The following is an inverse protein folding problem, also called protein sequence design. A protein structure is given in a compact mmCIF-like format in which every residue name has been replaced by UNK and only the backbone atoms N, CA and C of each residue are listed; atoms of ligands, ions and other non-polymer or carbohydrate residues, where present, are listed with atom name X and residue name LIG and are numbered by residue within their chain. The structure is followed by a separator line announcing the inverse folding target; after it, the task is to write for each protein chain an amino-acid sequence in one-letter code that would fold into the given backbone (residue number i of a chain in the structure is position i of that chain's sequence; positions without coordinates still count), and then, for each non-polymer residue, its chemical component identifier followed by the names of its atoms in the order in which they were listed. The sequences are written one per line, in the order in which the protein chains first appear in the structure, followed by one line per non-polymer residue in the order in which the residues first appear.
data_IF_784928315890
#
_entry.id   IF_784928315890
#
_cell.length_a   1.000
_cell.length_b   1.000
_cell.length_c   1.000
_cell.angle_alpha   90.00
_cell.angle_beta   90.00
_cell.angle_gamma   90.00
#
_symmetry.space_group_name_H-M   'P 1'
#
loop_
_entity.id
_entity.type
_entity.pdbx_description
1 polymer ?
#
# COMPACT_ATOMS: atom_id res chain seq x y z
N UNK A 1 -28.23 116.21 6.17
CA UNK A 1 -27.51 115.37 7.32
C UNK A 1 -28.51 113.93 7.37
N UNK A 2 -29.58 114.15 7.56
CA UNK A 2 -30.26 112.42 7.95
C UNK A 2 -30.33 112.11 6.58
N UNK A 3 -30.31 112.58 5.07
CA UNK A 3 -30.35 111.55 4.19
C UNK A 3 -28.75 111.12 4.10
N UNK A 4 -28.03 111.42 4.65
CA UNK A 4 -26.45 111.26 4.59
C UNK A 4 -26.43 109.67 5.50
N UNK A 5 -27.02 110.05 6.46
CA UNK A 5 -26.47 108.54 7.56
C UNK A 5 -27.88 107.79 7.09
N UNK A 6 -29.27 107.82 6.18
CA UNK A 6 -29.41 106.47 5.67
C UNK A 6 -28.59 106.26 4.86
N UNK A 7 -28.02 106.89 3.64
CA UNK A 7 -27.28 106.55 2.51
C UNK A 7 -25.86 105.65 3.20
N UNK A 8 -25.40 106.02 4.17
CA UNK A 8 -24.45 105.08 4.69
C UNK A 8 -24.94 103.86 5.03
N UNK A 9 -25.91 103.95 6.00
CA UNK A 9 -26.59 102.64 6.52
C UNK A 9 -26.91 101.68 5.41
N UNK A 10 -27.17 102.56 4.29
CA UNK A 10 -27.88 101.67 3.06
C UNK A 10 -26.55 100.90 2.76
N UNK A 11 -24.96 101.76 2.65
CA UNK A 11 -24.08 100.98 2.28
C UNK A 11 -23.77 100.21 3.18
N UNK A 12 -23.61 99.78 4.72
CA UNK A 12 -23.46 99.12 5.33
C UNK A 12 -23.78 97.87 4.95
N UNK A 13 -25.53 97.71 5.19
CA UNK A 13 -26.15 96.60 4.47
C UNK A 13 -25.88 96.48 3.66
N UNK A 14 -25.83 96.79 2.49
CA UNK A 14 -25.11 96.20 1.50
C UNK A 14 -23.83 95.83 1.71
N UNK A 15 -22.70 96.25 1.77
CA UNK A 15 -21.60 95.29 2.24
C UNK A 15 -21.73 93.99 2.82
N UNK A 16 -22.44 94.34 4.10
CA UNK A 16 -23.32 92.83 4.66
C UNK A 16 -23.82 91.89 3.74
N UNK A 17 -24.23 92.03 2.90
CA UNK A 17 -25.70 91.11 2.49
C UNK A 17 -24.13 90.45 1.10
N UNK A 18 -23.47 91.29 0.66
CA UNK A 18 -22.52 90.96 -0.55
C UNK A 18 -21.40 89.80 0.54
N UNK A 19 -20.42 90.51 1.53
CA UNK A 19 -20.16 89.05 2.48
C UNK A 19 -20.80 87.89 2.54
N UNK A 20 -22.62 88.06 3.29
CA UNK A 20 -22.90 86.75 3.58
C UNK A 20 -23.12 85.86 2.24
N UNK A 21 -23.36 87.16 0.95
CA UNK A 21 -23.25 86.02 -0.27
C UNK A 21 -22.29 85.70 -0.75
N UNK A 22 -21.08 85.53 -0.49
CA UNK A 22 -19.57 85.44 -0.47
C UNK A 22 -19.46 84.19 0.11
N UNK A 23 -19.80 84.79 1.21
CA UNK A 23 -19.27 83.10 2.54
C UNK A 23 -20.44 81.97 2.30
N UNK A 24 -21.54 82.23 1.79
CA UNK A 24 -22.92 81.50 1.24
C UNK A 24 -22.19 80.73 0.19
N UNK A 25 -21.63 81.38 -0.72
CA UNK A 25 -21.34 80.64 -2.10
C UNK A 25 -20.30 80.17 -2.01
N UNK A 26 -19.26 80.44 -1.05
CA UNK A 26 -18.16 79.39 -1.29
C UNK A 26 -18.67 77.97 -0.39
N UNK A 27 -19.33 78.04 0.67
CA UNK A 27 -19.95 76.96 1.22
C UNK A 27 -20.85 76.09 0.46
N UNK A 28 -21.82 76.45 -0.14
CA UNK A 28 -21.96 75.63 -1.07
C UNK A 28 -21.34 75.15 -2.09
N UNK A 29 -20.44 75.74 -2.65
CA UNK A 29 -19.54 75.42 -3.93
C UNK A 29 -18.58 74.00 -2.96
N UNK A 30 -18.00 74.02 -1.50
CA UNK A 30 -17.76 73.20 -1.36
C UNK A 30 -18.27 71.64 -0.77
N UNK A 31 -20.06 72.50 -0.41
CA UNK A 31 -20.52 70.62 -0.20
C UNK A 31 -20.59 70.08 -1.64
N UNK A 32 -21.06 70.42 -2.54
CA UNK A 32 -21.32 70.27 -4.12
C UNK A 32 -19.80 69.39 -4.19
N UNK A 33 -19.33 69.91 -4.56
CA UNK A 33 -17.71 69.35 -4.78
C UNK A 33 -17.23 68.00 -3.51
N UNK A 34 -17.91 68.16 -2.65
CA UNK A 34 -17.87 66.79 -1.94
C UNK A 34 -18.78 65.91 -2.34
N UNK A 35 -19.91 66.25 -2.01
CA UNK A 35 -20.93 65.28 -3.36
C UNK A 35 -20.65 65.09 -4.41
N UNK A 36 -20.58 65.26 -5.35
CA UNK A 36 -19.41 64.81 -6.82
C UNK A 36 -18.68 64.23 -6.62
N UNK A 37 -17.48 63.97 -5.69
CA UNK A 37 -16.39 63.20 -4.75
C UNK A 37 -17.06 62.19 -4.46
N UNK A 38 -18.83 62.31 -3.76
CA UNK A 38 -18.96 60.62 -2.83
C UNK A 38 -19.90 60.01 -4.35
N UNK A 39 -20.14 60.87 -5.57
CA UNK A 39 -21.00 59.95 -6.64
C UNK A 39 -19.66 59.67 -7.63
N UNK A 40 -18.32 60.14 -7.69
CA UNK A 40 -18.18 59.37 -8.61
C UNK A 40 -17.07 58.09 -7.72
N UNK A 41 -16.75 57.95 -6.52
CA UNK A 41 -16.62 57.31 -5.65
C UNK A 41 -17.59 56.15 -5.76
N UNK A 42 -18.70 56.68 -5.58
CA UNK A 42 -20.01 55.35 -5.13
C UNK A 42 -19.89 54.77 -6.74
N UNK A 43 -19.77 55.60 -7.79
CA UNK A 43 -19.76 54.94 -9.24
C UNK A 43 -18.85 54.31 -9.33
N UNK A 44 -17.66 54.73 -9.07
CA UNK A 44 -16.52 53.44 -9.38
C UNK A 44 -16.41 52.07 -8.34
N UNK A 45 -17.23 52.42 -7.67
CA UNK A 45 -17.44 50.69 -6.30
C UNK A 45 -18.35 50.28 -7.04
N UNK A 46 -19.61 50.85 -7.91
CA UNK A 46 -20.73 50.36 -8.78
C UNK A 46 -19.93 49.53 -9.46
N UNK A 47 -19.01 49.60 -10.42
CA UNK A 47 -18.66 49.79 -11.44
C UNK A 47 -17.29 48.53 -11.08
N UNK A 48 -16.90 48.77 -10.02
CA UNK A 48 -15.95 47.01 -9.66
C UNK A 48 -16.71 46.06 -9.17
N UNK A 49 -18.16 46.12 -8.74
CA UNK A 49 -18.92 45.40 -8.52
C UNK A 49 -19.75 44.09 -9.00
N UNK A 50 -19.91 45.46 -10.38
CA UNK A 50 -20.45 44.81 -11.51
C UNK A 50 -19.80 44.36 -12.19
N UNK A 51 -18.12 44.25 -12.65
CA UNK A 51 -17.63 43.58 -12.73
C UNK A 51 -17.13 42.22 -12.19
N UNK A 52 -16.75 42.30 -10.90
CA UNK A 52 -17.12 40.80 -10.16
C UNK A 52 -18.03 40.21 -10.20
N UNK A 53 -18.98 40.53 -10.40
CA UNK A 53 -20.18 39.95 -10.14
C UNK A 53 -20.54 39.07 -12.00
N UNK A 54 -19.94 39.96 -12.98
CA UNK A 54 -19.68 39.88 -14.24
C UNK A 54 -18.93 38.71 -14.17
N UNK A 55 -17.74 38.55 -13.71
CA UNK A 55 -16.84 37.34 -13.58
C UNK A 55 -17.21 36.48 -13.22
N UNK A 56 -18.34 36.14 -11.85
CA UNK A 56 -18.58 35.09 -11.08
C UNK A 56 -19.01 33.67 -12.52
N UNK A 57 -20.05 33.84 -13.45
CA UNK A 57 -20.18 33.34 -14.85
C UNK A 57 -18.78 32.79 -15.21
N UNK A 58 -17.86 33.42 -15.25
CA UNK A 58 -16.62 32.36 -15.73
C UNK A 58 -16.42 31.54 -14.76
N UNK A 59 -16.35 31.63 -13.37
CA UNK A 59 -15.66 30.89 -12.27
C UNK A 59 -16.60 29.92 -12.30
N UNK A 60 -18.18 29.74 -12.71
CA UNK A 60 -18.94 29.05 -12.62
C UNK A 60 -19.29 27.78 -14.12
N UNK A 61 -18.54 28.27 -15.34
CA UNK A 61 -18.21 27.48 -16.45
C UNK A 61 -16.93 26.72 -15.92
N UNK A 62 -16.22 26.89 -15.22
CA UNK A 62 -15.36 25.21 -15.00
C UNK A 62 -15.24 24.41 -14.33
N UNK A 63 -16.86 24.71 -13.17
CA UNK A 63 -17.45 23.62 -12.52
C UNK A 63 -18.12 22.10 -13.37
N UNK A 64 -18.54 22.22 -13.80
CA UNK A 64 -19.60 21.48 -15.13
C UNK A 64 -17.67 20.74 -15.35
N UNK A 65 -17.25 20.87 -15.85
CA UNK A 65 -15.51 20.58 -16.35
C UNK A 65 -15.01 19.76 -15.00
N UNK A 66 -14.57 19.97 -13.91
CA UNK A 66 -14.26 19.51 -13.22
C UNK A 66 -14.95 18.59 -12.72
N UNK A 67 -16.32 18.41 -12.44
CA UNK A 67 -17.44 17.53 -12.17
C UNK A 67 -17.21 16.18 -13.58
N UNK A 68 -17.31 16.11 -14.53
CA UNK A 68 -17.30 15.62 -15.14
C UNK A 68 -15.65 15.00 -15.29
N UNK A 69 -14.73 15.49 -14.93
CA UNK A 69 -13.47 14.88 -14.80
C UNK A 69 -13.31 14.02 -13.51
N UNK A 70 -14.57 14.50 -12.18
CA UNK A 70 -14.57 13.34 -11.24
C UNK A 70 -14.88 12.24 -11.73
N UNK A 71 -16.28 12.25 -12.43
CA UNK A 71 -16.96 10.89 -12.78
C UNK A 71 -16.34 10.22 -14.06
N UNK A 72 -15.07 10.56 -14.35
CA UNK A 72 -13.92 10.13 -15.25
C UNK A 72 -13.12 8.99 -14.50
N UNK A 73 -12.67 10.05 -13.43
CA UNK A 73 -11.66 9.62 -12.56
C UNK A 73 -12.55 8.07 -11.57
N UNK A 74 -13.64 8.62 -11.34
CA UNK A 74 -14.28 7.20 -10.47
C UNK A 74 -14.54 6.63 -11.90
N UNK A 75 -14.80 6.28 -12.62
CA UNK A 75 -15.25 4.79 -13.54
C UNK A 75 -13.69 4.33 -13.97
N UNK A 76 -12.81 5.34 -14.18
CA UNK A 76 -11.87 4.53 -14.46
C UNK A 76 -10.83 3.83 -12.86
N UNK A 77 -11.52 4.13 -11.98
CA UNK A 77 -11.17 3.42 -10.56
C UNK A 77 -11.40 2.32 -10.59
N UNK A 78 -13.09 2.07 -10.84
CA UNK A 78 -14.18 1.11 -10.64
C UNK A 78 -13.53 0.16 -12.01
N UNK A 79 -13.06 0.55 -12.82
CA UNK A 79 -12.22 -0.76 -14.11
C UNK A 79 -11.24 -0.85 -13.41
N UNK A 80 -10.21 -0.36 -13.01
CA UNK A 80 -9.04 -0.83 -12.61
C UNK A 80 -9.56 -1.70 -11.27
N UNK A 81 -10.39 -1.59 -10.32
CA UNK A 81 -10.45 -2.60 -9.69
C UNK A 81 -11.29 -3.94 -9.91
N UNK A 82 -11.84 -3.55 -11.02
CA UNK A 82 -12.94 -4.85 -11.74
C UNK A 82 -11.51 -5.74 -12.36
N UNK A 83 -10.65 -5.12 -13.28
CA UNK A 83 -9.53 -5.20 -13.53
C UNK A 83 -8.40 -6.28 -12.30
N UNK A 84 -8.32 -5.80 -11.40
CA UNK A 84 -7.95 -6.54 -10.55
C UNK A 84 -8.39 -7.78 -9.67
N UNK A 85 -9.87 -8.10 -9.50
CA UNK A 85 -10.74 -8.63 -9.01
C UNK A 85 -10.38 -10.28 -9.54
N UNK A 86 -10.02 -10.20 -11.02
CA UNK A 86 -9.75 -11.34 -11.81
C UNK A 86 -8.92 -12.27 -11.43
N UNK A 87 -7.43 -11.04 -11.56
CA UNK A 87 -6.51 -11.77 -11.27
C UNK A 87 -5.83 -11.99 -9.74
N UNK A 88 -6.64 -11.46 -9.04
CA UNK A 88 -7.06 -11.83 -7.35
C UNK A 88 -7.34 -13.10 -7.21
N UNK A 89 -8.23 -13.66 -7.89
CA UNK A 89 -9.04 -14.48 -7.57
C UNK A 89 -8.95 -15.70 -8.19
N UNK A 90 -7.23 -15.57 -9.38
CA UNK A 90 -6.88 -16.81 -9.69
C UNK A 90 -5.65 -16.40 -8.96
N UNK A 91 -4.93 -15.46 -8.41
CA UNK A 91 -4.25 -16.00 -7.21
C UNK A 91 -4.25 -16.77 -5.95
N UNK A 92 -5.94 -16.55 -5.45
CA UNK A 92 -6.38 -17.12 -4.29
C UNK A 92 -6.43 -18.59 -4.95
N UNK A 93 -6.97 -19.00 -5.99
CA UNK A 93 -7.03 -20.16 -6.34
C UNK A 93 -5.42 -21.08 -6.92
N UNK A 94 -4.69 -20.11 -7.24
CA UNK A 94 -3.38 -20.65 -7.34
C UNK A 94 -2.95 -21.47 -6.16
N UNK A 95 -2.82 -19.99 -5.26
CA UNK A 95 -2.41 -20.45 -3.71
C UNK A 95 -3.24 -21.62 -2.88
N UNK A 96 -4.38 -22.06 -3.02
CA UNK A 96 -5.19 -22.91 -2.78
C UNK A 96 -4.78 -24.50 -3.26
N UNK A 97 -4.81 -24.65 -4.64
CA UNK A 97 -4.16 -24.93 -5.27
C UNK A 97 -2.85 -25.53 -4.59
N UNK A 98 -1.97 -24.96 -4.80
CA UNK A 98 -0.39 -25.05 -4.07
C UNK A 98 -0.54 -25.83 -2.44
N UNK A 99 -1.61 -25.41 -1.86
CA UNK A 99 -1.31 -26.00 -0.49
C UNK A 99 -1.81 -27.63 -0.49
N UNK A 100 -2.80 -27.92 -1.72
CA UNK A 100 -3.25 -28.97 -1.86
C UNK A 100 -2.15 -30.06 -2.40
N UNK A 101 -1.63 -29.77 -3.16
CA UNK A 101 -0.18 -30.52 -3.97
C UNK A 101 0.99 -30.23 -2.82
N UNK A 102 1.31 -29.60 -2.47
CA UNK A 102 2.52 -29.35 -0.76
C UNK A 102 1.77 -30.48 0.00
N UNK A 103 0.40 -30.89 0.51
CA UNK A 103 0.11 -31.74 1.80
C UNK A 103 0.12 -33.01 0.70
N UNK A 104 -0.09 -33.55 -0.26
CA UNK A 104 0.29 -34.33 -0.81
C UNK A 104 1.95 -34.68 -1.14
N UNK A 105 2.27 -33.98 -1.27
CA UNK A 105 4.08 -33.84 -1.14
C UNK A 105 4.58 -34.48 0.22
N UNK A 106 4.29 -33.83 1.41
CA UNK A 106 4.66 -33.96 2.60
C UNK A 106 4.10 -35.50 2.55
N UNK A 107 2.32 -35.88 2.30
CA UNK A 107 2.10 -37.08 2.99
C UNK A 107 2.83 -38.34 1.94
N UNK A 108 3.36 -37.47 0.95
CA UNK A 108 4.25 -38.60 -0.13
C UNK A 108 5.37 -38.93 0.49
N UNK A 109 6.08 -38.02 0.64
CA UNK A 109 7.22 -37.76 1.88
C UNK A 109 7.64 -38.41 3.02
N UNK A 110 6.12 -38.18 3.48
CA UNK A 110 6.24 -39.32 5.10
C UNK A 110 6.30 -40.86 5.09
N UNK A 111 5.44 -40.52 4.01
CA UNK A 111 5.03 -42.38 3.51
C UNK A 111 6.78 -43.14 2.93
N UNK A 112 7.52 -42.42 2.25
CA UNK A 112 9.11 -43.15 2.21
C UNK A 112 9.19 -42.87 3.30
N UNK A 113 9.46 -41.89 4.30
CA UNK A 113 10.46 -41.55 5.01
C UNK A 113 10.23 -43.43 6.10
N UNK A 114 9.09 -43.34 5.99
CA UNK A 114 8.62 -44.46 6.81
C UNK A 114 8.81 -45.77 6.40
N UNK A 115 8.64 -46.13 4.69
CA UNK A 115 9.46 -47.58 4.51
C UNK A 115 10.96 -47.50 4.21
N UNK A 116 11.60 -46.38 4.45
CA UNK A 116 13.14 -46.09 4.69
C UNK A 116 13.22 -46.18 6.01
N UNK A 117 12.61 -46.01 7.05
CA UNK A 117 12.70 -46.05 8.33
C UNK A 117 12.35 -47.67 8.35
N UNK A 118 11.68 -48.36 8.09
CA UNK A 118 11.21 -49.76 7.94
C UNK A 118 12.76 -50.65 7.35
N UNK A 119 12.73 -50.29 6.46
CA UNK A 119 13.74 -50.56 5.61
C UNK A 119 15.44 -50.81 6.35
N UNK A 120 15.24 -49.60 6.72
CA UNK A 120 17.01 -49.41 7.66
C UNK A 120 16.90 -50.28 9.11
N UNK A 121 15.31 -50.53 9.60
CA UNK A 121 15.43 -51.17 10.93
C UNK A 121 15.54 -52.87 10.60
N UNK A 122 14.78 -53.27 9.55
CA UNK A 122 15.33 -54.70 8.79
C UNK A 122 16.84 -54.86 8.44
N UNK A 123 17.12 -53.88 8.25
CA UNK A 123 18.81 -54.00 7.50
C UNK A 123 19.86 -53.61 8.59
N UNK A 124 19.20 -52.76 9.57
CA UNK A 124 19.92 -52.94 11.02
C UNK A 124 20.26 -54.40 11.94
N UNK A 125 19.35 -54.75 11.55
CA UNK A 125 18.57 -55.90 12.36
C UNK A 125 19.60 -57.57 11.83
N UNK A 126 19.24 -57.45 10.32
CA UNK A 126 19.92 -58.41 9.54
C UNK A 126 21.80 -58.23 9.75
N UNK A 127 22.49 -56.89 9.25
CA UNK A 127 23.35 -56.46 9.75
C UNK A 127 24.14 -57.63 11.10
N UNK A 128 23.39 -56.91 12.18
CA UNK A 128 23.64 -57.30 13.24
C UNK A 128 23.56 -58.52 13.44
N UNK A 129 22.48 -59.41 13.29
CA UNK A 129 22.63 -61.04 13.24
C UNK A 129 23.37 -61.49 12.50
N UNK A 130 23.95 -61.11 11.09
CA UNK A 130 25.04 -61.51 10.79
C UNK A 130 26.63 -61.63 11.14
N UNK A 131 27.10 -59.94 11.91
CA UNK A 131 28.15 -60.49 12.64
C UNK A 131 27.79 -60.79 13.93
N UNK A 132 27.02 -61.24 14.48
CA UNK A 132 26.55 -62.13 15.73
C UNK A 132 27.10 -63.44 15.14
N UNK A 133 26.75 -63.80 13.60
CA UNK A 133 26.88 -65.54 13.51
C UNK A 133 28.61 -65.31 12.73
N UNK A 134 29.06 -64.36 12.50
CA UNK A 134 30.00 -64.31 12.04
C UNK A 134 31.48 -64.80 13.22
N UNK A 135 31.22 -64.27 14.47
CA UNK A 135 32.20 -64.17 15.78
C UNK A 135 31.51 -65.60 16.20
N UNK A 136 30.32 -66.12 16.07
CA UNK A 136 30.71 -67.33 16.42
C UNK A 136 31.13 -68.70 15.80
N UNK A 137 31.19 -68.31 14.38
CA UNK A 137 31.70 -69.63 13.60
C UNK A 137 33.43 -69.27 13.36
N UNK A 138 33.92 -67.96 14.08
CA UNK A 138 35.10 -67.64 14.17
C UNK A 138 35.86 -68.55 15.48
N UNK A 139 34.78 -68.42 16.64
CA UNK A 139 34.91 -69.10 18.04
C UNK A 139 34.95 -70.99 17.76
N UNK A 140 34.19 -71.08 17.13
CA UNK A 140 33.47 -72.82 16.76
C UNK A 140 34.97 -73.12 16.01
N UNK A 141 35.50 -72.58 15.20
CA UNK A 141 37.11 -72.83 14.95
C UNK A 141 37.65 -73.15 15.14
N UNK A 142 37.82 -71.97 15.95
CA UNK A 142 39.58 -72.16 16.96
C UNK A 142 39.26 -72.93 17.90
N UNK A 143 38.35 -73.69 18.19
CA UNK A 143 38.06 -74.68 19.40
C UNK A 143 37.63 -75.90 18.51
N UNK A 144 38.56 -75.97 17.42
CA UNK A 144 38.83 -77.12 16.52
C UNK A 144 37.83 -77.58 15.59
N UNK A 145 36.68 -77.54 16.23
CA UNK A 145 35.54 -77.54 14.56
C UNK A 145 35.92 -77.60 13.27
N UNK A 146 35.67 -78.70 12.40
CA UNK A 146 35.87 -78.60 11.00
C UNK A 146 35.06 -77.40 10.08
N UNK A 147 34.87 -76.95 8.81
CA UNK A 147 34.07 -76.30 8.38
C UNK A 147 32.97 -76.80 8.04
N UNK A 148 32.74 -77.81 7.66
CA UNK A 148 31.48 -78.35 7.29
C UNK A 148 30.75 -79.03 8.53
N UNK A 149 31.13 -78.74 9.91
CA UNK A 149 30.66 -79.11 10.83
C UNK A 149 29.85 -77.93 11.39
N UNK A 150 30.92 -76.90 10.94
CA UNK A 150 30.07 -75.39 11.43
C UNK A 150 29.04 -75.08 10.82
N UNK A 151 29.27 -75.28 9.63
CA UNK A 151 28.39 -75.59 8.44
C UNK A 151 26.65 -75.86 8.38
N UNK A 152 26.74 -77.25 9.30
CA UNK A 152 25.69 -77.82 9.63
C UNK A 152 25.17 -77.53 11.06
N UNK A 153 26.07 -77.04 11.80
CA UNK A 153 25.32 -76.49 13.17
C UNK A 153 24.79 -74.98 12.85
N UNK A 154 25.74 -74.20 12.55
CA UNK A 154 25.35 -72.62 12.67
C UNK A 154 24.24 -72.60 11.17
N UNK A 155 23.88 -73.85 10.39
CA UNK A 155 23.48 -73.49 9.04
C UNK A 155 23.02 -72.06 8.32
N UNK A 156 24.63 -72.22 8.30
CA UNK A 156 25.32 -71.39 7.06
C UNK A 156 25.73 -72.65 6.71
N UNK A 157 26.09 -71.80 4.79
CA UNK A 157 26.52 -72.20 4.00
C UNK A 157 27.59 -73.11 3.77
N UNK A 158 28.01 -73.83 3.94
CA UNK A 158 29.72 -74.09 3.29
C UNK A 158 30.60 -73.06 2.79
N UNK A 159 30.36 -72.69 1.71
CA UNK A 159 31.08 -71.30 1.64
C UNK A 159 31.69 -70.21 1.78
N UNK A 160 29.92 -69.90 2.86
CA UNK A 160 29.82 -68.58 3.08
C UNK A 160 30.49 -68.97 4.45
N UNK A 161 30.72 -69.99 5.19
CA UNK A 161 31.50 -69.95 6.57
C UNK A 161 32.95 -70.30 5.77
N UNK A 162 33.14 -71.04 4.50
CA UNK A 162 34.68 -70.95 4.08
C UNK A 162 35.38 -69.33 3.92
N UNK A 163 34.41 -68.94 3.43
CA UNK A 163 34.90 -66.78 2.96
C UNK A 163 35.30 -66.43 4.27
N UNK A 164 34.12 -66.69 5.08
CA UNK A 164 34.46 -65.97 7.03
C UNK A 164 35.79 -66.16 7.32
N UNK A 165 36.12 -67.71 7.39
CA UNK A 165 37.50 -68.48 7.88
C UNK A 165 38.44 -67.43 7.42
N UNK A 166 38.29 -67.69 5.89
CA UNK A 166 39.61 -66.84 5.09
C UNK A 166 39.75 -65.13 5.47
N UNK A 167 38.81 -64.74 5.70
CA UNK A 167 38.60 -63.13 5.67
C UNK A 167 39.00 -63.21 7.11
N UNK A 168 38.99 -64.00 8.06
CA UNK A 168 39.58 -63.85 9.56
C UNK A 168 41.31 -64.70 9.70
N UNK A 169 41.94 -64.68 8.58
CA UNK A 169 43.29 -65.22 8.72
C UNK A 169 43.23 -66.94 9.31
N UNK A 170 42.36 -67.26 10.05
CA UNK A 170 42.19 -68.48 10.28
C UNK A 170 42.36 -70.19 9.45
N UNK A 171 41.62 -69.76 8.10
CA UNK A 171 42.44 -71.09 7.09
C UNK A 171 42.74 -69.98 5.68
#
# INVERSE_FOLDING_TARGET
MVEIFVFVGFLVILGLLIAYFYMRDQTVTKQLSAYERAIDELNSRVHAMEQKVASIPEGLEELPDFAQELEQLEDRLNQKLNDLSDPLLKAIRAIKQMELEMKRISDSLNERIDKIEESNKLSSISATSKLINEKAIIELYKNGYSAEEIAKRERTPLGEVELILKIANLK
#
